data_IF_031915808255
#
_entry.id   IF_031915808255
#
_cell.length_a   1.000
_cell.length_b   1.000
_cell.length_c   1.000
_cell.angle_alpha   90.00
_cell.angle_beta   90.00
_cell.angle_gamma   90.00
#
_symmetry.space_group_name_H-M   'P 1'
#
loop_
_entity.id
_entity.type
_entity.pdbx_description
1 polymer ?
#
# COMPACT_ATOMS: atom_id res chain seq x y z
N UNK A 1 -71.00 -16.81 2.10
CA UNK A 1 -70.68 -15.87 2.59
C UNK A 1 -68.91 -15.51 2.48
N UNK A 2 -68.71 -14.51 1.49
CA UNK A 2 -67.30 -14.48 1.29
C UNK A 2 -66.78 -14.20 2.08
N UNK A 3 -65.17 -14.88 3.34
CA UNK A 3 -64.49 -13.97 4.02
C UNK A 3 -63.26 -13.50 3.13
N UNK A 4 -62.83 -12.52 2.71
CA UNK A 4 -61.79 -12.00 2.08
C UNK A 4 -60.78 -11.62 3.40
N UNK A 5 -59.88 -12.63 3.90
CA UNK A 5 -58.37 -12.63 4.58
C UNK A 5 -57.83 -11.69 3.89
N UNK A 6 -56.80 -10.36 3.73
CA UNK A 6 -56.08 -9.58 3.49
C UNK A 6 -54.82 -10.16 4.12
N UNK A 7 -54.04 -10.82 3.71
CA UNK A 7 -52.04 -11.17 4.07
C UNK A 7 -51.73 -9.65 3.81
N UNK A 8 -51.58 -9.69 5.34
CA UNK A 8 -50.24 -8.39 5.31
C UNK A 8 -49.37 -9.39 5.30
N UNK A 9 -48.22 -8.82 4.21
CA UNK A 9 -47.11 -9.37 4.73
C UNK A 9 -46.21 -7.83 5.15
N UNK A 10 -45.88 -8.51 6.40
CA UNK A 10 -44.94 -7.63 7.43
C UNK A 10 -43.69 -7.88 7.02
N UNK A 11 -43.21 -7.16 5.86
CA UNK A 11 -42.40 -7.18 5.89
C UNK A 11 -40.88 -6.51 6.89
N UNK A 12 -40.50 -7.88 7.48
CA UNK A 12 -38.78 -7.81 8.26
C UNK A 12 -37.92 -6.78 7.32
N UNK A 13 -37.56 -5.88 7.89
CA UNK A 13 -36.21 -5.03 7.70
C UNK A 13 -35.45 -5.59 8.79
N UNK A 14 -34.57 -6.70 8.20
CA UNK A 14 -33.17 -7.20 8.91
C UNK A 14 -32.91 -6.08 8.76
N UNK A 15 -32.78 -5.56 9.91
CA UNK A 15 -31.71 -4.57 10.51
C UNK A 15 -29.90 -5.18 10.40
N UNK A 16 -29.21 -4.91 9.02
CA UNK A 16 -28.18 -5.31 8.79
C UNK A 16 -27.65 -5.09 10.14
N UNK A 17 -26.81 -5.94 10.92
CA UNK A 17 -25.49 -5.66 11.88
C UNK A 17 -24.63 -4.58 11.19
N UNK A 18 -24.34 -3.30 11.54
CA UNK A 18 -23.56 -2.91 10.90
C UNK A 18 -22.05 -3.09 11.49
N UNK A 19 -21.00 -4.17 10.77
CA UNK A 19 -20.00 -4.15 11.27
C UNK A 19 -19.82 -2.98 12.19
N UNK A 20 -18.59 -2.91 13.10
CA UNK A 20 -18.41 -2.02 14.17
C UNK A 20 -17.55 -1.37 13.73
N UNK A 21 -17.92 0.20 12.89
CA UNK A 21 -17.14 1.69 12.48
C UNK A 21 -15.29 1.21 13.00
N UNK A 22 -14.38 1.07 12.53
CA UNK A 22 -12.84 0.85 12.91
C UNK A 22 -12.85 1.70 14.11
N UNK A 23 -12.57 1.13 15.43
CA UNK A 23 -12.45 2.15 16.14
C UNK A 23 -11.51 2.99 15.80
N UNK A 24 -11.63 4.32 15.91
CA UNK A 24 -11.19 5.40 15.79
C UNK A 24 -10.02 5.42 16.85
N UNK A 25 -9.01 5.91 16.54
CA UNK A 25 -7.77 5.73 17.59
C UNK A 25 -7.85 6.10 18.96
N UNK A 26 -8.25 4.96 19.52
CA UNK A 26 -8.33 5.07 21.12
C UNK A 26 -7.31 5.53 21.91
N UNK A 27 -7.88 6.52 22.95
CA UNK A 27 -7.09 7.48 23.73
C UNK A 27 -6.31 8.69 23.13
N UNK A 28 -6.03 8.42 21.62
CA UNK A 28 -5.24 9.41 21.00
C UNK A 28 -6.07 10.27 20.43
N UNK A 29 -5.50 11.85 19.90
CA UNK A 29 -5.75 13.16 19.35
C UNK A 29 -5.77 13.01 17.74
N UNK A 30 -6.72 12.48 17.00
CA UNK A 30 -6.33 12.86 15.47
C UNK A 30 -6.58 14.28 15.09
N UNK A 31 -5.15 14.40 14.51
CA UNK A 31 -5.09 15.76 14.14
C UNK A 31 -5.15 15.75 12.26
N UNK A 32 -5.00 14.89 12.35
CA UNK A 32 -5.20 15.07 10.33
C UNK A 32 -5.48 13.35 9.91
N UNK A 33 -6.39 12.58 9.39
CA UNK A 33 -6.78 11.86 8.55
C UNK A 33 -7.73 12.43 7.35
N UNK A 34 -7.75 11.03 6.43
CA UNK A 34 -7.95 11.26 5.56
C UNK A 34 -7.12 11.48 4.03
N UNK A 35 -7.75 11.23 2.92
CA UNK A 35 -7.78 11.90 1.36
C UNK A 35 -6.09 12.22 1.02
N UNK A 36 -5.56 10.84 0.49
CA UNK A 36 -4.12 11.54 0.24
C UNK A 36 -4.53 11.81 -1.58
N UNK A 37 -3.67 13.71 -1.44
CA UNK A 37 -3.54 14.30 -2.41
C UNK A 37 -2.99 13.64 -3.93
N UNK A 38 -3.36 13.77 -5.17
CA UNK A 38 -3.08 13.35 -6.45
C UNK A 38 -1.07 13.37 -6.60
N UNK A 39 -1.28 14.51 -5.61
CA UNK A 39 0.66 14.47 -5.47
C UNK A 39 0.83 13.55 -4.64
N UNK A 40 0.62 13.32 -3.42
CA UNK A 40 0.85 12.13 -2.57
C UNK A 40 0.91 11.15 -3.39
N UNK A 41 -0.16 10.73 -3.78
CA UNK A 41 -0.53 9.04 -4.25
C UNK A 41 0.63 9.26 -5.78
N UNK A 42 0.86 10.14 -6.45
CA UNK A 42 1.63 10.25 -8.04
C UNK A 42 3.63 9.70 -6.92
N UNK A 43 3.72 10.50 -5.77
CA UNK A 43 5.09 10.46 -5.29
C UNK A 43 4.89 9.10 -5.18
N UNK A 44 4.33 8.66 -4.19
CA UNK A 44 4.39 6.88 -3.61
C UNK A 44 4.25 6.08 -4.99
N UNK A 45 3.80 6.51 -6.35
CA UNK A 45 4.11 5.34 -7.68
C UNK A 45 5.27 5.85 -7.77
N UNK A 46 5.75 6.63 -7.56
CA UNK A 46 6.98 7.18 -8.72
C UNK A 46 8.20 6.38 -7.86
N UNK A 47 8.38 7.02 -6.39
CA UNK A 47 9.15 6.28 -5.54
C UNK A 47 9.38 4.89 -5.57
N UNK A 48 8.50 4.33 -5.61
CA UNK A 48 8.22 2.84 -5.66
C UNK A 48 8.87 2.25 -6.94
N UNK A 49 8.45 2.71 -8.30
CA UNK A 49 8.84 2.45 -9.81
C UNK A 49 9.86 2.69 -9.86
N UNK A 50 10.61 3.58 -9.55
CA UNK A 50 11.98 4.17 -9.27
C UNK A 50 13.14 3.40 -8.95
N UNK A 51 12.90 3.21 -7.68
CA UNK A 51 13.11 2.48 -6.80
C UNK A 51 13.37 0.34 -7.27
N UNK A 52 11.86 -0.18 -8.24
CA UNK A 52 12.07 -1.43 -8.59
C UNK A 52 12.67 -1.30 -9.97
N UNK A 53 12.77 -0.45 -10.53
CA UNK A 53 13.81 0.20 -11.51
C UNK A 53 15.08 -0.27 -11.71
N UNK A 54 16.00 0.77 -10.39
CA UNK A 54 17.27 0.37 -10.10
C UNK A 54 17.63 -0.83 -9.66
N UNK A 55 16.41 -1.53 -9.09
CA UNK A 55 16.62 -3.48 -8.55
C UNK A 55 16.47 -4.10 -10.42
N UNK A 56 15.51 -3.70 -10.93
CA UNK A 56 15.67 -4.09 -12.27
C UNK A 56 16.44 -4.19 -13.26
N UNK A 57 17.37 -2.87 -13.25
CA UNK A 57 18.52 -2.86 -13.90
C UNK A 57 19.80 -3.41 -13.65
N UNK A 58 19.88 -3.82 -12.24
CA UNK A 58 20.88 -4.19 -11.69
C UNK A 58 22.26 -2.59 -10.85
N UNK A 59 21.06 -1.36 -10.51
CA UNK A 59 21.92 -0.54 -10.30
C UNK A 59 22.03 -0.48 -8.80
N UNK A 60 21.73 -1.29 -8.12
CA UNK A 60 21.36 -1.77 -6.85
C UNK A 60 22.81 -2.64 -6.56
N UNK A 61 23.68 -2.00 -5.61
CA UNK A 61 24.86 -3.00 -4.96
C UNK A 61 24.24 -3.94 -4.28
N UNK A 62 25.12 -4.98 -4.55
CA UNK A 62 24.82 -6.36 -4.32
C UNK A 62 23.55 -6.84 -4.55
N UNK A 63 22.62 -6.16 -5.31
CA UNK A 63 21.06 -7.35 -5.85
C UNK A 63 21.48 -7.87 -7.13
N UNK A 64 21.13 -9.06 -7.51
CA UNK A 64 21.07 -9.13 -9.04
C UNK A 64 19.69 -8.44 -9.42
N UNK A 65 20.09 -8.19 -11.19
CA UNK A 65 18.71 -7.03 -11.76
C UNK A 65 17.88 -8.72 -12.17
N UNK A 66 16.61 -8.05 -12.00
CA UNK A 66 15.50 -8.53 -12.15
C UNK A 66 14.76 -8.74 -13.48
N UNK A 67 14.50 -10.15 -14.14
CA UNK A 67 13.69 -10.12 -15.40
C UNK A 67 12.20 -10.08 -15.37
N UNK A 68 11.54 -9.97 -14.24
CA UNK A 68 9.90 -10.06 -14.32
C UNK A 68 9.45 -8.60 -13.44
N UNK A 69 10.34 -7.73 -12.93
CA UNK A 69 9.58 -6.42 -12.21
C UNK A 69 8.57 -6.10 -12.47
N UNK A 70 7.55 -6.02 -12.32
CA UNK A 70 6.47 -5.30 -12.78
C UNK A 70 6.26 -3.55 -12.31
N UNK A 71 5.73 -2.54 -13.02
CA UNK A 71 5.26 -1.83 -12.59
C UNK A 71 4.06 -1.72 -11.92
N UNK A 72 4.41 -0.54 -10.87
CA UNK A 72 2.93 -0.77 -9.80
C UNK A 72 2.43 0.28 -10.61
N UNK A 73 0.82 -0.02 -10.45
CA UNK A 73 0.08 1.32 -10.39
C UNK A 73 -0.80 1.50 -8.82
N UNK A 74 -1.13 2.21 -9.22
CA UNK A 74 -2.07 3.17 -7.87
C UNK A 74 -3.66 2.03 -7.97
N UNK A 75 -4.14 1.60 -6.70
CA UNK A 75 -5.47 0.92 -6.73
C UNK A 75 -6.29 1.58 -5.28
N UNK A 76 -7.19 2.02 -5.78
CA UNK A 76 -8.06 2.85 -4.24
C UNK A 76 -8.87 1.86 -3.52
N UNK A 77 -8.82 0.22 -3.97
CA UNK A 77 -9.24 -0.15 -3.01
C UNK A 77 -8.21 -0.88 -1.85
N UNK A 78 -7.02 -0.94 -2.24
CA UNK A 78 -6.08 -1.16 -1.51
C UNK A 78 -5.73 0.03 -0.87
N UNK A 79 -5.50 1.52 -1.55
CA UNK A 79 -6.01 2.78 -0.27
C UNK A 79 -6.56 2.43 0.55
N UNK A 80 -8.16 2.66 0.49
CA UNK A 80 -9.14 2.31 1.06
C UNK A 80 -8.90 1.84 2.39
N UNK A 81 -8.27 0.44 1.95
CA UNK A 81 -7.98 -0.30 3.59
C UNK A 81 -6.82 0.06 4.13
N UNK A 82 -5.91 0.72 3.13
CA UNK A 82 -4.66 1.13 4.13
C UNK A 82 -4.59 2.69 4.80
N UNK A 83 -5.83 3.23 4.38
CA UNK A 83 -6.30 4.40 5.18
C UNK A 83 -6.90 4.03 6.29
N UNK A 84 -8.32 3.34 6.39
CA UNK A 84 -9.00 2.67 7.01
C UNK A 84 -8.29 2.05 8.45
N UNK A 85 -6.77 1.57 7.90
CA UNK A 85 -6.01 0.82 9.15
C UNK A 85 -5.06 2.02 10.06
N UNK A 86 -4.86 3.07 9.14
CA UNK A 86 -3.74 4.35 9.12
C UNK A 86 -5.02 4.76 10.52
N UNK A 87 -6.16 4.92 10.21
CA UNK A 87 -7.45 5.38 10.80
C UNK A 87 -7.40 5.19 12.46
N UNK A 88 -6.82 3.59 12.75
CA UNK A 88 -6.72 3.22 13.68
C UNK A 88 -5.48 3.39 14.82
N UNK A 89 -4.68 4.46 14.42
CA UNK A 89 -3.45 4.58 14.59
C UNK A 89 -2.70 3.18 15.24
N UNK A 90 -2.77 1.80 14.60
CA UNK A 90 -2.51 0.90 14.85
C UNK A 90 -0.60 0.85 14.95
N UNK A 91 -0.25 -0.10 15.97
CA UNK A 91 1.21 -0.53 15.81
C UNK A 91 1.42 -1.70 15.16
N UNK A 92 0.67 -2.05 14.71
CA UNK A 92 0.89 -3.44 14.32
C UNK A 92 0.02 -3.77 12.81
N UNK A 93 0.07 -5.14 12.05
CA UNK A 93 -0.61 -5.19 11.13
C UNK A 93 -2.08 -5.71 11.50
N UNK A 94 -2.73 -5.52 10.42
CA UNK A 94 -4.36 -5.92 10.24
C UNK A 94 -4.36 -6.89 9.65
N UNK A 95 -5.26 -8.15 10.38
CA UNK A 95 -5.18 -9.75 10.00
C UNK A 95 -5.90 -9.75 8.32
N UNK A 96 -7.44 -8.64 8.38
CA UNK A 96 -8.00 -8.54 7.36
C UNK A 96 -8.49 -7.64 6.41
N UNK A 97 -7.12 -7.86 5.69
CA UNK A 97 -6.55 -6.85 3.88
C UNK A 97 -6.40 -7.37 3.05
N UNK A 98 -6.99 -9.04 2.77
CA UNK A 98 -7.30 -9.47 1.21
C UNK A 98 -8.12 -9.01 0.71
N UNK A 99 -8.54 -8.77 -0.46
CA UNK A 99 -9.28 -8.34 -1.56
C UNK A 99 -9.19 -9.48 -2.45
N UNK A 100 -11.00 -9.48 -2.83
CA UNK A 100 -11.53 -10.22 -3.59
C UNK A 100 -10.13 -11.01 -4.92
N UNK A 101 -9.80 -9.72 -5.41
CA UNK A 101 -8.49 -10.24 -6.14
C UNK A 101 -7.14 -11.22 -5.95
N UNK A 102 -7.09 -10.95 -4.50
CA UNK A 102 -5.30 -11.96 -4.14
C UNK A 102 -5.45 -11.32 -2.73
N UNK A 103 -4.27 -11.76 -2.10
CA UNK A 103 -3.52 -11.77 -1.00
C UNK A 103 -3.14 -10.95 -0.69
N UNK A 104 -2.92 -9.60 0.40
CA UNK A 104 -2.50 -8.31 0.55
C UNK A 104 -1.04 -8.10 1.49
N UNK A 105 -0.18 -7.84 1.02
CA UNK A 105 0.90 -7.37 1.73
C UNK A 105 0.54 -6.28 2.19
N UNK A 106 1.72 -5.44 3.70
CA UNK A 106 1.55 -4.40 4.32
C UNK A 106 2.71 -3.87 4.59
N UNK A 107 3.17 -2.92 4.09
CA UNK A 107 4.28 -1.80 5.06
C UNK A 107 3.39 -0.71 5.64
N UNK A 108 4.40 -0.81 7.13
CA UNK A 108 3.92 0.20 8.09
C UNK A 108 5.25 0.86 8.64
N UNK A 109 5.38 2.14 8.67
CA UNK A 109 5.86 3.05 8.93
C UNK A 109 5.75 4.09 9.94
N UNK A 110 6.46 4.90 11.06
CA UNK A 110 6.09 5.35 12.30
C UNK A 110 7.02 6.51 12.72
N UNK A 111 6.44 7.95 12.65
CA UNK A 111 7.54 9.12 13.04
C UNK A 111 7.17 9.79 14.19
N UNK A 112 7.41 10.29 15.24
CA UNK A 112 6.89 10.90 16.35
C UNK A 112 8.03 11.89 16.64
N UNK A 113 7.53 12.75 17.65
CA UNK A 113 8.09 14.29 18.08
C UNK A 113 7.31 14.63 19.46
N UNK A 114 7.79 15.19 20.40
CA UNK A 114 6.97 15.50 21.68
C UNK A 114 7.41 17.30 21.21
N UNK A 115 8.04 17.91 19.88
CA UNK A 115 7.68 19.25 19.78
C UNK A 115 6.31 19.42 19.21
N UNK A 116 5.35 20.76 19.38
CA UNK A 116 4.35 21.06 19.12
C UNK A 116 4.51 21.26 17.41
N UNK A 117 3.54 20.83 16.76
CA UNK A 117 3.74 20.91 15.28
C UNK A 117 3.54 22.43 14.79
N UNK A 118 4.51 22.78 14.03
CA UNK A 118 4.05 24.08 13.20
C UNK A 118 3.60 23.44 11.67
N UNK A 119 2.79 24.34 10.92
CA UNK A 119 1.85 24.32 10.04
C UNK A 119 2.01 23.39 9.04
N UNK A 120 3.29 22.89 8.83
CA UNK A 120 3.81 21.74 7.62
C UNK A 120 3.79 20.51 8.27
N UNK A 121 3.96 20.36 9.59
CA UNK A 121 4.67 19.17 10.42
C UNK A 121 3.08 18.31 10.38
N UNK A 122 1.85 18.91 9.99
CA UNK A 122 0.96 17.79 9.30
C UNK A 122 1.04 16.61 8.27
N UNK A 123 2.15 17.60 6.93
CA UNK A 123 2.13 16.75 5.90
C UNK A 123 2.73 15.22 5.89
N UNK A 124 2.46 14.04 4.68
CA UNK A 124 3.33 13.35 5.16
C UNK A 124 4.29 13.28 4.17
N UNK A 125 5.52 12.60 4.47
CA UNK A 125 7.06 12.52 3.13
C UNK A 125 7.01 11.38 3.25
N UNK A 126 6.47 11.24 2.10
CA UNK A 126 6.43 9.33 1.57
C UNK A 126 7.32 9.38 0.78
N UNK A 127 8.20 9.80 0.27
CA UNK A 127 9.60 9.57 -0.40
C UNK A 127 10.54 9.01 1.06
N UNK A 128 10.61 9.93 1.98
CA UNK A 128 11.28 9.70 3.35
C UNK A 128 11.08 8.24 3.62
N UNK A 129 10.00 7.85 3.70
CA UNK A 129 9.09 6.50 4.34
C UNK A 129 9.20 5.10 3.38
N UNK A 130 9.35 5.64 1.85
CA UNK A 130 9.27 3.79 0.63
C UNK A 130 10.59 3.87 1.05
N UNK A 131 11.86 5.54 0.61
CA UNK A 131 12.85 5.18 0.84
C UNK A 131 13.43 4.30 2.23
N UNK A 132 13.20 4.80 3.34
CA UNK A 132 13.84 4.16 4.34
C UNK A 132 12.91 2.69 4.38
N UNK A 133 12.04 1.90 3.68
CA UNK A 133 11.59 0.61 3.59
C UNK A 133 13.00 -0.26 2.65
N UNK A 134 13.15 1.02 1.70
CA UNK A 134 13.80 0.07 0.78
C UNK A 134 15.60 -0.17 1.66
N UNK A 135 16.10 0.95 2.45
CA UNK A 135 17.27 0.86 2.71
C UNK A 135 17.73 -0.38 3.62
N UNK A 136 16.56 -1.17 4.11
CA UNK A 136 17.08 -2.27 4.64
C UNK A 136 17.52 -3.47 3.39
N UNK A 137 17.89 -3.18 2.29
CA UNK A 137 18.48 -4.01 1.12
C UNK A 137 19.99 -3.93 1.68
N UNK A 138 20.49 -3.11 2.73
CA UNK A 138 21.97 -3.29 3.41
C UNK A 138 21.96 -3.82 4.50
N UNK A 139 20.51 -4.89 4.58
CA UNK A 139 20.85 -5.95 5.35
C UNK A 139 20.19 -7.24 5.23
N UNK A 140 19.89 -7.18 3.45
CA UNK A 140 19.22 -8.25 3.35
C UNK A 140 20.71 -9.48 2.13
N UNK A 141 20.31 -10.22 2.75
CA UNK A 141 20.71 -11.66 2.56
C UNK A 141 20.31 -12.24 1.33
N UNK A 142 18.98 -12.73 1.36
CA UNK A 142 18.32 -13.42 0.59
C UNK A 142 16.66 -13.85 1.47
N UNK A 143 16.03 -13.84 -0.05
CA UNK A 143 14.41 -14.44 0.36
C UNK A 143 14.00 -12.89 1.48
N UNK A 144 12.54 -13.85 1.89
CA UNK A 144 11.95 -13.05 2.99
C UNK A 144 12.53 -13.54 4.22
N UNK A 145 13.12 -12.07 5.14
CA UNK A 145 13.02 -12.23 6.55
C UNK A 145 11.86 -11.06 7.28
N UNK A 146 12.00 -11.15 8.38
CA UNK A 146 11.28 -9.83 9.15
C UNK A 146 12.05 -8.91 9.35
N UNK A 147 13.82 -9.02 9.24
CA UNK A 147 14.51 -7.84 9.47
C UNK A 147 14.31 -6.92 8.19
N UNK A 148 14.37 -7.91 6.78
CA UNK A 148 14.21 -6.67 5.49
C UNK A 148 12.53 -7.10 4.89
N UNK A 149 11.63 -7.24 5.72
CA UNK A 149 10.17 -7.08 4.84
C UNK A 149 9.84 -6.28 4.17
N UNK A 150 9.90 -5.16 4.94
CA UNK A 150 9.65 -4.21 4.14
C UNK A 150 10.27 -3.90 2.57
N UNK A 151 11.54 -4.32 2.86
CA UNK A 151 12.36 -3.64 1.50
C UNK A 151 12.21 -4.65 0.35
N UNK A 152 11.96 -6.00 0.61
CA UNK A 152 11.76 -7.22 0.19
C UNK A 152 10.18 -7.02 -0.45
N UNK A 153 9.24 -6.35 0.38
CA UNK A 153 7.95 -5.79 -0.04
C UNK A 153 7.71 -5.27 -1.54
N UNK A 154 9.04 -4.29 -1.21
CA UNK A 154 8.99 -2.89 -2.12
C UNK A 154 9.36 -3.34 -3.77
N UNK A 155 10.19 -4.57 -3.50
CA UNK A 155 10.91 -5.10 -4.65
C UNK A 155 10.68 -6.31 -5.26
N UNK A 156 9.01 -6.76 -4.58
CA UNK A 156 7.83 -8.22 -4.59
C UNK A 156 7.90 -7.64 -6.59
N UNK A 157 8.41 -8.87 -7.36
CA UNK A 157 8.38 -8.62 -9.29
C UNK A 157 7.08 -8.87 -9.48
N UNK A 158 6.42 -9.70 -8.60
CA UNK A 158 5.23 -9.71 -8.82
C UNK A 158 4.15 -9.43 -8.11
N UNK A 159 4.47 -8.33 -7.42
CA UNK A 159 3.42 -6.96 -7.04
C UNK A 159 3.07 -6.00 -7.59
N UNK A 160 2.08 -5.60 -8.19
CA UNK A 160 1.98 -4.79 -9.08
C UNK A 160 0.90 -3.73 -8.71
N UNK A 161 0.18 -3.84 -7.62
CA UNK A 161 -0.78 -2.94 -7.07
C UNK A 161 -0.09 -2.08 -5.88
N UNK A 162 -0.73 -1.22 -5.58
CA UNK A 162 0.07 -0.29 -4.21
C UNK A 162 -1.11 1.02 -4.02
N UNK A 163 -1.72 0.78 -2.76
CA UNK A 163 -2.43 2.07 -2.26
C UNK A 163 -2.28 1.82 -0.94
N UNK A 164 -2.19 3.25 -0.35
CA UNK A 164 -1.71 3.62 0.83
C UNK A 164 -2.51 4.51 1.63
N UNK A 165 -2.69 4.90 3.00
CA UNK A 165 -3.67 5.61 3.82
C UNK A 165 -2.29 6.54 4.79
N UNK A 166 -2.52 7.49 5.66
CA UNK A 166 -2.16 8.21 6.34
C UNK A 166 -2.97 8.76 7.31
N UNK A 167 -2.22 9.08 8.80
CA UNK A 167 -2.82 9.25 9.40
C UNK A 167 -1.51 10.00 10.80
N UNK A 168 -2.32 11.57 11.02
CA UNK A 168 -1.57 11.96 12.16
C UNK A 168 -2.07 12.62 13.18
N UNK A 169 -1.87 12.07 14.25
CA UNK A 169 -2.66 12.02 15.82
C UNK A 169 -1.18 12.66 16.91
N UNK A 170 -2.10 12.75 18.27
CA UNK A 170 -1.22 13.40 19.00
C UNK A 170 -1.14 11.71 19.90
N UNK A 171 -0.51 11.12 20.47
CA UNK A 171 -0.23 10.18 21.39
C UNK A 171 0.19 10.36 22.80
N UNK A 172 -0.28 10.24 24.07
CA UNK A 172 -0.12 10.59 25.15
C UNK A 172 1.22 10.12 25.51
N UNK A 173 1.53 9.05 24.89
CA UNK A 173 2.52 7.92 25.48
C UNK A 173 3.64 8.20 24.34
N UNK A 174 4.29 9.20 23.24
CA UNK A 174 4.93 9.21 22.54
C UNK A 174 4.99 10.76 22.05
N UNK A 175 3.97 11.72 21.85
CA UNK A 175 3.79 12.57 21.48
C UNK A 175 2.81 12.55 19.52
N UNK A 176 3.30 13.83 18.99
CA UNK A 176 2.86 14.00 18.41
C UNK A 176 3.03 12.87 16.86
N UNK A 177 2.43 12.13 16.01
CA UNK A 177 3.00 10.79 15.89
C UNK A 177 2.08 10.51 14.62
N UNK A 178 3.04 10.79 13.44
CA UNK A 178 2.64 10.27 12.15
C UNK A 178 2.73 8.79 11.38
N UNK A 179 1.76 8.35 10.97
CA UNK A 179 1.61 6.97 10.54
C UNK A 179 1.32 6.31 9.53
N UNK A 180 1.92 5.42 8.34
CA UNK A 180 1.89 5.02 6.98
C UNK A 180 1.67 4.07 6.81
N UNK A 181 0.55 3.57 5.86
CA UNK A 181 0.38 2.70 5.47
C UNK A 181 0.11 2.29 4.28
N UNK A 182 1.26 1.15 4.03
CA UNK A 182 0.49 0.60 2.40
C UNK A 182 0.49 -0.47 2.41
N UNK A 183 -0.37 -0.91 1.60
CA UNK A 183 -1.07 -1.94 1.02
C UNK A 183 -0.67 -2.45 -0.69
N UNK A 184 0.03 -3.69 -0.61
CA UNK A 184 0.69 -4.52 -1.70
C UNK A 184 0.06 -5.74 -2.25
N UNK A 185 -0.67 -5.80 -3.41
CA UNK A 185 -1.62 -6.31 -4.55
C UNK A 185 -0.51 -6.79 -5.85
N UNK A 186 -1.03 -8.28 -5.88
CA UNK A 186 -0.42 -10.11 -4.95
C UNK A 186 0.45 -8.85 -3.68
N UNK A 187 0.12 -9.57 -2.84
CA UNK A 187 1.30 -10.15 -1.41
C UNK A 187 2.66 -10.76 -2.11
N UNK A 188 3.36 -10.22 -1.57
CA UNK A 188 4.79 -10.45 -1.80
C UNK A 188 5.17 -11.05 -0.13
N UNK A 189 6.32 -11.05 0.19
CA UNK A 189 7.18 -12.10 1.24
C UNK A 189 6.38 -13.20 1.52
N UNK A 190 6.30 -14.09 0.14
CA UNK A 190 6.31 -15.79 0.54
C UNK A 190 7.62 -16.18 1.09
N UNK A 191 7.48 -17.23 2.25
CA UNK A 191 8.58 -17.62 2.86
C UNK A 191 9.13 -18.84 2.10
N UNK A 192 10.78 -18.65 1.71
CA UNK A 192 11.04 -19.66 0.64
C UNK A 192 11.27 -19.48 -0.82
N UNK A 193 10.76 -18.15 -1.00
CA UNK A 193 10.56 -17.59 -2.29
C UNK A 193 11.60 -16.26 -2.34
N UNK A 194 12.52 -16.17 -3.54
CA UNK A 194 12.60 -14.91 -3.87
C UNK A 194 11.78 -13.87 -4.16
N UNK A 195 12.11 -12.29 -3.94
CA UNK A 195 11.66 -11.67 -4.23
C UNK A 195 11.08 -11.58 -6.01
N UNK A 196 12.31 -11.59 -6.72
CA UNK A 196 11.95 -11.68 -7.70
C UNK A 196 12.65 -12.61 -8.53
N UNK A 197 12.81 -13.16 -10.00
CA UNK A 197 13.24 -13.70 -10.85
C UNK A 197 14.97 -12.79 -11.32
N UNK A 198 15.64 -13.34 -10.86
CA UNK A 198 17.31 -12.96 -11.31
C UNK A 198 17.18 -13.00 -12.51
N UNK A 199 17.86 -11.98 -13.29
CA UNK A 199 18.52 -11.95 -14.79
C UNK A 199 18.16 -10.16 -15.08
N UNK A 200 18.71 -9.91 -16.65
CA UNK A 200 18.72 -8.88 -17.33
C UNK A 200 16.50 -8.85 -17.31
N UNK A 201 16.69 -7.63 -17.53
CA UNK A 201 14.59 -7.30 -17.66
C UNK A 201 14.53 -8.09 -19.20
N UNK A 202 13.80 -9.09 -18.92
CA UNK A 202 12.59 -10.22 -19.74
C UNK A 202 11.24 -10.22 -20.12
N UNK A 203 10.62 -9.07 -19.76
CA UNK A 203 9.50 -9.27 -19.71
C UNK A 203 8.56 -10.25 -20.30
N UNK A 204 8.83 -9.97 -21.88
CA UNK A 204 8.37 -11.15 -23.03
C UNK A 204 8.24 -12.44 -22.52
N UNK A 205 9.68 -12.89 -21.74
CA UNK A 205 9.69 -14.30 -21.51
C UNK A 205 8.75 -14.34 -20.49
N UNK A 206 7.99 -13.90 -19.49
CA UNK A 206 7.10 -13.76 -18.70
C UNK A 206 5.72 -12.82 -19.07
N UNK A 207 5.05 -13.61 -20.32
CA UNK A 207 3.91 -12.54 -20.88
C UNK A 207 3.23 -11.62 -20.71
N UNK A 208 4.74 -10.49 -20.38
CA UNK A 208 4.28 -9.28 -20.28
C UNK A 208 5.20 -7.95 -21.18
N UNK A 209 4.35 -7.10 -21.45
CA UNK A 209 5.61 -6.27 -21.90
C UNK A 209 6.12 -5.05 -21.69
N UNK A 210 7.13 -4.58 -21.63
CA UNK A 210 7.79 -3.79 -21.24
C UNK A 210 7.05 -2.35 -21.10
N UNK A 211 7.05 -1.68 -19.99
CA UNK A 211 6.72 -0.31 -18.95
C UNK A 211 6.85 0.91 -20.71
N UNK A 212 6.12 1.69 -20.61
CA UNK A 212 6.25 2.38 -21.83
C UNK A 212 6.80 3.86 -20.78
N UNK A 213 7.10 3.93 -19.60
CA UNK A 213 7.41 4.70 -18.41
C UNK A 213 8.73 4.26 -17.82
N UNK A 214 9.05 3.19 -16.82
CA UNK A 214 9.98 2.69 -16.49
C UNK A 214 11.05 1.82 -17.63
N UNK A 215 12.09 2.03 -18.02
CA UNK A 215 12.80 1.08 -17.94
C UNK A 215 13.26 -0.14 -17.49
N UNK A 216 13.06 -1.33 -18.30
CA UNK A 216 13.53 -2.17 -17.33
C UNK A 216 12.33 -3.00 -16.26
N UNK A 217 11.36 -2.48 -16.30
CA UNK A 217 9.80 -2.57 -15.78
C UNK A 217 9.08 -3.33 -16.90
N UNK A 218 8.34 -4.44 -16.30
CA UNK A 218 6.93 -5.09 -16.97
C UNK A 218 6.09 -4.60 -17.07
N UNK A 219 4.87 -4.47 -17.37
CA UNK A 219 3.51 -3.71 -17.55
C UNK A 219 2.63 -5.35 -18.29
N UNK A 220 1.87 -4.99 -17.56
CA UNK A 220 0.42 -6.11 -18.18
C UNK A 220 -0.34 -5.63 -19.18
N UNK A 221 -0.09 -4.57 -19.87
CA UNK A 221 -1.00 -4.11 -20.62
C UNK A 221 -2.31 -3.53 -20.67
N UNK A 222 -2.88 -2.93 -20.37
CA UNK A 222 -4.40 -2.26 -20.54
C UNK A 222 -5.08 -1.15 -19.58
N UNK A 223 -4.04 -0.40 -18.54
CA UNK A 223 -4.89 0.03 -17.63
C UNK A 223 -3.73 1.26 -17.08
N UNK A 224 -4.16 2.41 -17.75
CA UNK A 224 -3.41 3.78 -17.46
C UNK A 224 -4.93 4.70 -16.51
N UNK A 225 -5.47 4.34 -15.19
CA UNK A 225 -5.79 5.08 -14.31
C UNK A 225 -5.21 4.99 -13.15
N UNK A 226 -4.26 5.94 -12.83
CA UNK A 226 -4.87 6.09 -11.93
C UNK A 226 -6.23 6.68 -10.92
N UNK A 227 -6.18 5.63 -10.32
CA UNK A 227 -8.42 5.53 -9.61
C UNK A 227 -8.61 6.27 -9.67
N UNK A 228 -9.87 6.46 -9.78
CA UNK A 228 -10.72 7.67 -10.57
C UNK A 228 -10.95 8.67 -10.77
N UNK A 229 -9.71 9.45 -9.73
CA UNK A 229 -10.13 11.26 -9.10
C UNK A 229 -8.53 11.71 -9.94
N UNK A 230 -7.52 11.19 -10.48
CA UNK A 230 -6.45 12.12 -11.00
C UNK A 230 -5.91 12.51 -12.09
N UNK A 231 -5.76 13.15 -12.83
CA UNK A 231 -5.82 13.43 -13.81
C UNK A 231 -4.35 13.71 -13.89
N UNK A 232 -3.46 13.28 -14.65
CA UNK A 232 -2.27 13.39 -14.99
C UNK A 232 -2.00 14.72 -15.28
N UNK A 233 -1.36 16.20 -14.70
CA UNK A 233 -0.96 17.09 -15.53
C UNK A 233 0.63 16.93 -16.08
N UNK A 234 1.02 16.80 -17.40
CA UNK A 234 2.18 16.92 -17.98
C UNK A 234 2.72 18.20 -18.00
#
# INVERSE_FOLDING_TARGET
MTLIISKWVVCMCLIGASLPISSSCAGKTVLRTGGLSCQDKQTILDEHNRLRQLVALGQVHGQPSAANMMEMIWDDELASMAQRWADTCADNHDAARNVRRFAVGQNIARTWTTRPPGPYDAEPNWRRQISGWFNEVQHYQAGYSRATGHYTQVVWGDTFAVGCGYSFYYDPARGYTKNYVCNYGPSGNLLGYQPYQFGQPSCNSYGMTYSNRYTGLCSRGGFYHLGALCSYVY
#
